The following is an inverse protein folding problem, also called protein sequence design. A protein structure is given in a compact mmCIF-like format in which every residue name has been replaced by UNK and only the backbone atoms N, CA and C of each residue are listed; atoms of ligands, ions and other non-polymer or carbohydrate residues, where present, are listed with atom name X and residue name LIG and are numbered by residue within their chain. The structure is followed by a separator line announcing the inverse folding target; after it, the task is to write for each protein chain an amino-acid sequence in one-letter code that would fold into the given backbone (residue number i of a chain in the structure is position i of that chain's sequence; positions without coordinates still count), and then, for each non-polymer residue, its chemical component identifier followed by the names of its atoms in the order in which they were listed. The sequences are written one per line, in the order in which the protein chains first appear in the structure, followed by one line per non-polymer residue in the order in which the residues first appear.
data_IF_556097224936
#
_entry.id   IF_556097224936
#
_cell.length_a   1.000
_cell.length_b   1.000
_cell.length_c   1.000
_cell.angle_alpha   90.00
_cell.angle_beta   90.00
_cell.angle_gamma   90.00
#
_symmetry.space_group_name_H-M   'P 1'
#
loop_
_entity.id
_entity.type
_entity.pdbx_description
1 polymer ?
#
# COMPACT_ATOMS: atom_id res chain seq x y z
N UNK A 1 16.34 -2.92 9.52
CA UNK A 1 17.75 -1.89 9.96
C UNK A 1 16.62 -0.72 9.89
N UNK A 2 15.75 0.09 9.95
CA UNK A 2 15.81 1.49 10.02
C UNK A 2 14.70 1.34 11.05
N UNK A 3 13.98 0.48 11.70
CA UNK A 3 12.94 0.38 12.48
C UNK A 3 11.74 1.13 11.93
N UNK A 4 11.48 0.75 10.86
CA UNK A 4 10.34 1.16 10.03
C UNK A 4 9.48 0.17 10.02
N UNK A 5 8.16 0.10 9.81
CA UNK A 5 7.79 -1.00 8.69
C UNK A 5 7.11 -0.48 8.05
N UNK A 6 6.97 -1.17 6.83
CA UNK A 6 6.25 -0.55 5.48
C UNK A 6 5.23 -1.45 5.20
N UNK A 7 4.39 -1.02 4.21
CA UNK A 7 3.14 -2.03 4.15
C UNK A 7 3.65 -2.40 2.94
N UNK A 8 3.21 -3.24 1.85
CA UNK A 8 3.56 -3.78 0.71
C UNK A 8 4.07 -3.31 -0.57
N UNK A 9 3.34 -1.87 -0.83
CA UNK A 9 3.86 -1.27 -1.76
C UNK A 9 4.68 -0.66 -1.57
N UNK A 10 4.83 0.18 -0.64
CA UNK A 10 6.20 0.47 -0.03
C UNK A 10 7.20 -0.09 0.09
N UNK A 11 7.12 -1.12 0.60
CA UNK A 11 8.00 -2.44 0.37
C UNK A 11 8.53 -3.05 -1.20
N UNK A 12 7.76 -3.03 -1.58
CA UNK A 12 7.82 -3.29 -3.69
C UNK A 12 8.80 -2.11 -3.53
N UNK A 13 8.57 -0.95 -3.13
CA UNK A 13 9.12 0.66 -3.82
C UNK A 13 10.41 0.52 -3.29
N UNK A 14 10.70 0.26 -1.71
CA UNK A 14 12.25 0.19 -1.52
C UNK A 14 13.43 -0.90 -1.94
N UNK A 15 12.28 -1.94 -2.47
CA UNK A 15 13.02 -3.39 -2.69
C UNK A 15 13.36 -3.03 -4.41
N UNK A 16 13.33 -1.97 -5.08
CA UNK A 16 13.25 -1.52 -6.22
C UNK A 16 14.63 -0.66 -6.53
N UNK A 17 14.54 0.40 -5.58
CA UNK A 17 15.84 1.17 -5.27
C UNK A 17 16.49 0.38 -4.65
N UNK A 18 16.58 -0.41 -4.16
CA UNK A 18 17.85 -1.57 -3.73
C UNK A 18 18.64 -2.26 -4.59
N UNK A 19 17.43 -2.61 -5.55
CA UNK A 19 17.93 -3.50 -7.19
C UNK A 19 18.93 -2.32 -8.17
N UNK A 20 18.14 -1.04 -8.02
CA UNK A 20 18.53 -0.52 -9.18
C UNK A 20 20.02 0.30 -8.61
N UNK A 21 20.04 -0.01 -7.23
CA UNK A 21 21.57 1.05 -6.20
C UNK A 21 22.25 -0.09 -7.05
N UNK A 22 22.00 -1.98 -7.01
CA UNK A 22 22.79 -2.93 -7.17
C UNK A 22 22.97 -3.25 -8.60
N UNK A 23 22.23 -3.59 -9.67
CA UNK A 23 22.87 -3.09 -10.91
C UNK A 23 23.42 -2.01 -11.40
N UNK A 24 23.63 -0.90 -11.28
CA UNK A 24 23.81 0.47 -11.88
C UNK A 24 25.04 0.80 -10.43
N UNK A 25 26.28 0.01 -10.72
CA UNK A 25 27.38 0.66 -9.85
C UNK A 25 28.06 1.70 -9.68
N UNK A 26 28.44 2.36 -10.64
CA UNK A 26 28.39 3.83 -11.04
C UNK A 26 27.79 4.66 -10.72
N UNK A 27 26.37 4.37 -9.50
CA UNK A 27 25.40 5.62 -9.21
C UNK A 27 25.93 5.35 -7.53
N UNK A 28 26.41 6.42 -6.61
CA UNK A 28 26.81 6.83 -5.64
C UNK A 28 25.54 6.87 -4.79
N UNK A 29 25.02 5.87 -3.78
CA UNK A 29 23.98 5.65 -3.06
C UNK A 29 24.00 7.15 -2.18
N UNK A 30 25.14 7.48 -1.42
CA UNK A 30 25.55 8.40 -0.33
C UNK A 30 25.45 9.77 -1.26
N UNK A 31 25.47 9.77 -2.78
CA UNK A 31 25.26 11.03 -3.17
C UNK A 31 23.94 11.36 -4.17
N UNK A 32 23.06 10.25 -3.66
CA UNK A 32 21.73 10.35 -4.59
C UNK A 32 20.97 10.33 -3.54
N UNK A 33 19.54 11.54 -3.69
CA UNK A 33 18.74 11.44 -2.97
C UNK A 33 17.32 10.61 -3.92
N UNK A 34 17.12 9.71 -2.93
CA UNK A 34 16.18 8.76 -3.49
C UNK A 34 14.75 8.96 -2.91
N UNK A 35 13.71 8.73 -3.35
CA UNK A 35 12.31 8.63 -2.72
C UNK A 35 11.63 7.54 -3.39
N UNK A 36 11.25 6.73 -1.88
CA UNK A 36 10.02 5.61 -1.25
C UNK A 36 8.85 6.50 -1.44
N UNK A 37 7.63 6.36 -2.02
CA UNK A 37 6.41 6.48 -1.58
C UNK A 37 6.02 5.31 -0.96
N UNK A 38 5.43 5.73 0.38
CA UNK A 38 3.92 5.14 1.61
C UNK A 38 3.06 5.35 0.89
N UNK A 39 2.15 4.64 0.81
CA UNK A 39 0.45 5.29 -0.14
C UNK A 39 -0.53 4.77 0.74
N UNK A 40 0.29 3.53 1.91
CA UNK A 40 -1.05 3.21 2.62
C UNK A 40 -0.64 2.92 4.47
N UNK A 41 -1.13 2.64 5.49
CA UNK A 41 -0.70 2.55 6.34
C UNK A 41 -0.69 1.41 6.77
N UNK A 42 0.74 0.67 7.20
CA UNK A 42 0.93 -0.41 7.63
C UNK A 42 -0.54 -1.43 8.40
N UNK A 43 -1.62 -1.08 9.04
CA UNK A 43 -2.25 -1.81 9.42
C UNK A 43 -3.33 -2.04 8.78
N UNK A 44 -3.19 -2.00 7.43
CA UNK A 44 -4.31 -1.68 6.29
C UNK A 44 -4.49 -3.41 6.10
N UNK A 45 -3.07 -3.58 6.09
CA UNK A 45 -2.41 -5.35 5.68
C UNK A 45 -1.92 -5.93 6.61
N UNK A 46 -2.39 -5.86 7.94
CA UNK A 46 -2.27 -6.54 9.25
C UNK A 46 -2.09 -8.23 9.00
N UNK A 47 -2.81 -8.62 8.06
CA UNK A 47 -2.78 -10.32 8.26
C UNK A 47 -1.66 -10.67 6.74
N UNK A 48 -1.49 -9.69 5.94
CA UNK A 48 -0.13 -9.84 4.82
C UNK A 48 1.12 -9.79 5.73
N UNK A 49 1.02 -8.58 6.29
CA UNK A 49 2.10 -8.35 7.36
C UNK A 49 2.59 -9.50 8.58
N UNK A 50 1.43 -10.01 9.06
CA UNK A 50 1.70 -11.19 10.11
C UNK A 50 2.44 -12.23 9.66
N UNK A 51 1.70 -13.09 8.29
CA UNK A 51 2.07 -13.83 7.53
C UNK A 51 3.56 -13.70 7.26
N UNK A 52 3.88 -12.33 6.68
CA UNK A 52 5.27 -12.48 6.07
C UNK A 52 6.40 -12.44 7.07
N UNK A 53 6.29 -11.80 7.69
CA UNK A 53 6.77 -11.38 8.91
C UNK A 53 6.89 -11.23 10.25
N UNK A 54 5.55 -11.94 10.81
CA UNK A 54 4.94 -12.41 12.19
C UNK A 54 5.24 -11.07 13.04
N UNK A 55 4.59 -9.62 12.28
CA UNK A 55 4.51 -9.19 13.27
C UNK A 55 3.36 -8.24 12.87
N UNK A 56 2.60 -7.84 14.21
CA UNK A 56 1.42 -7.14 14.49
C UNK A 56 1.47 -5.45 14.03
N UNK A 57 0.89 -4.80 12.95
CA UNK A 57 0.97 -3.72 12.89
C UNK A 57 0.26 -2.60 13.58
N UNK A 58 0.93 -1.76 14.56
CA UNK A 58 -0.15 -1.03 15.53
C UNK A 58 -1.25 -0.08 14.63
N UNK A 59 -2.34 -0.50 15.03
CA UNK A 59 -3.02 0.88 14.40
C UNK A 59 -3.45 1.87 15.26
N UNK A 60 -3.42 3.07 14.19
CA UNK A 60 -3.42 4.22 14.33
C UNK A 60 -4.84 4.51 14.59
N UNK A 61 -4.89 5.85 15.54
CA UNK A 61 -6.10 6.52 15.94
C UNK A 61 -7.10 6.82 14.85
N UNK A 62 -6.84 7.20 13.84
CA UNK A 62 -7.63 7.18 12.21
C UNK A 62 -8.12 6.51 11.68
N UNK A 63 -7.91 4.94 12.37
CA UNK A 63 -8.44 3.76 11.96
C UNK A 63 -8.95 3.26 12.85
N UNK A 64 -9.20 3.46 14.42
CA UNK A 64 -9.92 3.09 15.34
C UNK A 64 -11.39 2.91 14.97
N UNK A 65 -11.79 1.30 15.46
CA UNK A 65 -13.54 0.95 15.18
C UNK A 65 -13.89 0.96 13.32
N UNK A 66 -12.65 1.28 12.65
CA UNK A 66 -13.29 1.38 11.38
C UNK A 66 -13.64 -0.39 10.56
N UNK A 67 -12.64 -1.19 11.38
CA UNK A 67 -13.32 -2.71 10.95
C UNK A 67 -14.62 -3.38 11.25
N UNK A 68 -15.13 -2.48 12.71
CA UNK A 68 -16.36 -2.64 13.22
C UNK A 68 -17.71 -2.24 12.67
N UNK A 69 -17.29 -1.44 11.58
CA UNK A 69 -18.21 -0.65 11.06
C UNK A 69 -19.02 -1.48 9.79
N UNK A 70 -20.32 -1.37 9.60
CA UNK A 70 -21.06 -2.01 8.83
C UNK A 70 -20.46 -1.81 6.71
N UNK A 71 -19.97 -2.88 6.29
CA UNK A 71 -19.85 -2.18 5.08
C UNK A 71 -21.01 -2.05 3.97
N UNK A 72 -21.01 -0.93 3.20
CA UNK A 72 -22.03 -0.11 2.40
C UNK A 72 -21.00 -0.39 1.06
N UNK A 73 -21.44 -1.35 0.12
CA UNK A 73 -21.25 -1.84 -1.67
C UNK A 73 -22.20 -1.84 -1.99
N UNK A 74 -21.74 -1.72 -3.40
CA UNK A 74 -22.50 -2.22 -4.47
C UNK A 74 -21.90 -3.62 -5.46
N UNK A 75 -22.15 -4.33 -4.62
CA UNK A 75 -21.93 -5.81 -5.81
C UNK A 75 -22.24 -5.71 -7.58
N UNK A 76 -20.91 -5.72 -7.96
CA UNK A 76 -21.19 -5.66 -9.62
C UNK A 76 -20.30 -6.52 -10.11
N UNK A 77 -20.68 -7.42 -11.39
CA UNK A 77 -20.09 -8.18 -12.32
C UNK A 77 -18.30 -6.89 -12.80
N UNK A 78 -17.50 -7.77 -12.86
CA UNK A 78 -16.10 -7.45 -13.54
C UNK A 78 -16.67 -7.29 -14.79
N UNK A 79 -17.52 -5.99 -15.15
CA UNK A 79 -17.86 -5.48 -16.83
C UNK A 79 -17.32 -4.16 -16.90
N UNK A 80 -16.15 -3.78 -17.66
CA UNK A 80 -16.34 -2.18 -17.91
C UNK A 80 -17.61 -1.28 -17.76
N UNK A 81 -18.07 -1.96 -18.90
CA UNK A 81 -19.43 -1.11 -19.29
C UNK A 81 -20.45 -0.85 -18.15
N UNK A 82 -20.55 -2.07 -17.56
CA UNK A 82 -21.74 -2.03 -16.08
C UNK A 82 -21.00 -0.39 -15.33
N UNK A 83 -19.86 -0.72 -15.31
CA UNK A 83 -19.61 0.20 -14.10
C UNK A 83 -19.36 1.28 -14.99
N UNK A 84 -19.04 1.37 -16.20
CA UNK A 84 -19.51 2.93 -16.84
C UNK A 84 -20.53 3.49 -16.52
N UNK A 85 -21.54 2.64 -17.10
CA UNK A 85 -23.15 3.03 -17.04
C UNK A 85 -23.41 3.66 -15.59
N UNK A 86 -22.85 2.77 -14.83
CA UNK A 86 -23.46 3.00 -13.17
C UNK A 86 -22.92 4.13 -12.46
N UNK A 87 -21.78 4.75 -12.48
CA UNK A 87 -21.06 5.88 -12.86
C UNK A 87 -21.78 7.46 -13.09
N UNK A 88 -22.11 7.01 -14.69
CA UNK A 88 -22.51 7.80 -15.53
C UNK A 88 -23.94 8.16 -15.05
N UNK A 89 -24.80 7.45 -14.57
CA UNK A 89 -26.24 7.39 -13.93
C UNK A 89 -26.31 8.41 -12.28
N UNK A 90 -25.58 9.14 -11.73
CA UNK A 90 -24.79 9.74 -11.22
C UNK A 90 -24.63 10.85 -11.45
N UNK A 91 -24.46 11.31 -12.07
CA UNK A 91 -24.45 13.11 -12.66
C UNK A 91 -23.23 13.53 -12.09
N UNK A 92 -22.01 12.90 -12.08
CA UNK A 92 -21.11 13.51 -11.39
C UNK A 92 -20.42 14.71 -12.09
#
# INVERSE_FOLDING_TARGET
QFGILLEPHGACAWYGINEYFRFYKNHNPKKQLCISLETAHPAKFSDDIRQIINVDPQVPESLFGVAEKAENYISMENNYELLKNYILRFNL
#
